data_IF_117452995881
#
_entry.id   IF_117452995881
#
_cell.length_a   1.000
_cell.length_b   1.000
_cell.length_c   1.000
_cell.angle_alpha   90.00
_cell.angle_beta   90.00
_cell.angle_gamma   90.00
#
_symmetry.space_group_name_H-M   'P 1'
#
loop_
_entity.id
_entity.type
_entity.pdbx_description
1 polymer ?
#
# COMPACT_ATOMS: atom_id res chain seq x y z
N UNK A 1 0.41 -9.65 -1.67
CA UNK A 1 0.04 -10.48 -2.42
C UNK A 1 1.52 -11.68 -2.88
N UNK A 2 1.87 -11.70 -3.95
CA UNK A 2 2.86 -13.05 -4.32
C UNK A 2 3.96 -12.95 -4.08
N UNK A 3 4.17 -11.74 -4.02
CA UNK A 3 5.70 -11.19 -3.86
C UNK A 3 6.15 -10.63 -2.41
N UNK A 4 5.31 -10.52 -1.31
CA UNK A 4 5.47 -11.00 0.27
C UNK A 4 5.63 -12.15 0.56
N UNK A 5 6.49 -12.01 1.73
CA UNK A 5 6.40 -13.25 2.67
C UNK A 5 5.34 -13.99 2.64
N UNK A 6 5.55 -15.45 2.58
CA UNK A 6 3.81 -16.07 2.48
C UNK A 6 3.59 -16.06 4.50
N UNK A 7 4.37 -15.85 5.42
CA UNK A 7 3.79 -15.85 6.61
C UNK A 7 3.72 -14.44 6.64
N UNK A 8 3.44 -13.35 5.82
CA UNK A 8 3.40 -11.81 6.39
C UNK A 8 1.76 -11.57 6.83
N UNK A 9 0.55 -12.72 6.62
CA UNK A 9 -0.59 -12.55 7.21
C UNK A 9 -1.05 -13.59 7.94
N UNK A 10 -0.16 -14.72 8.33
CA UNK A 10 -0.31 -15.91 9.89
C UNK A 10 -0.42 -14.87 11.22
N UNK A 11 -1.25 -15.05 11.62
CA UNK A 11 -1.39 -14.24 13.16
C UNK A 11 -2.47 -13.15 12.73
N UNK A 12 -2.94 -12.35 11.72
CA UNK A 12 -2.71 -11.36 11.81
C UNK A 12 -4.56 -11.53 12.27
N UNK A 13 -5.14 -9.88 12.92
CA UNK A 13 -6.66 -9.89 12.95
C UNK A 13 -7.54 -9.68 12.08
N UNK A 14 -6.82 -8.95 11.35
CA UNK A 14 -7.41 -8.16 9.63
C UNK A 14 -6.19 -7.95 8.71
N UNK A 15 -6.94 -8.06 7.75
CA UNK A 15 -6.42 -7.31 6.28
C UNK A 15 -6.81 -6.78 5.43
N UNK A 16 -5.93 -5.81 4.89
CA UNK A 16 -6.55 -4.57 3.72
C UNK A 16 -5.92 -4.53 2.54
N UNK A 17 -6.84 -4.73 1.80
CA UNK A 17 -6.37 -4.96 0.16
C UNK A 17 -6.67 -4.07 -0.33
N UNK A 18 -5.20 -3.76 -1.22
CA UNK A 18 -5.87 -2.58 -2.09
C UNK A 18 -6.59 -2.60 -3.18
N UNK A 19 -6.10 -3.84 -4.20
CA UNK A 19 -6.39 -4.04 -5.18
C UNK A 19 -6.22 -4.70 -5.85
N UNK A 20 -6.25 -5.79 -7.19
CA UNK A 20 -6.64 -7.49 -6.84
C UNK A 20 -5.43 -8.01 -8.30
N UNK A 21 -4.20 -6.62 -8.76
CA UNK A 21 -2.95 -7.77 -8.85
C UNK A 21 -2.64 -8.46 -8.05
N UNK A 22 -1.38 -9.76 -8.89
CA UNK A 22 -0.84 -10.80 -7.91
C UNK A 22 -0.01 -10.41 -7.03
N UNK A 23 0.85 -9.06 -7.39
CA UNK A 23 1.58 -8.85 -6.12
C UNK A 23 0.67 -7.81 -5.10
N UNK A 24 -0.14 -7.38 -4.98
CA UNK A 24 -1.16 -7.29 -3.85
C UNK A 24 -2.21 -8.41 -3.26
N UNK A 25 -2.59 -9.34 -4.41
CA UNK A 25 -3.77 -10.44 -3.93
C UNK A 25 -2.88 -11.86 -4.21
N UNK A 26 -2.80 -12.05 -3.04
CA UNK A 26 -2.28 -13.81 -3.01
C UNK A 26 -3.62 -14.21 -2.77
N UNK A 27 -4.37 -15.43 -2.95
CA UNK A 27 -5.65 -15.95 -2.70
C UNK A 27 -5.31 -17.33 -1.94
N UNK A 28 -4.30 -17.82 -2.45
CA UNK A 28 -3.89 -19.17 -1.23
C UNK A 28 -3.40 -19.03 0.00
N UNK A 29 -2.32 -17.87 -0.35
CA UNK A 29 -2.09 -17.57 1.44
C UNK A 29 -3.28 -16.75 1.90
N UNK A 30 -3.84 -16.02 1.60
CA UNK A 30 -5.02 -15.87 2.22
C UNK A 30 -6.32 -16.46 2.83
N UNK A 31 -6.31 -17.79 1.88
CA UNK A 31 -6.88 -19.13 2.43
C UNK A 31 -6.07 -20.07 2.99
N UNK A 32 -4.96 -20.20 3.27
CA UNK A 32 -4.31 -20.49 4.64
C UNK A 32 -4.38 -19.64 5.37
N UNK A 33 -4.29 -18.76 5.47
CA UNK A 33 -4.02 -17.50 6.88
C UNK A 33 -6.14 -17.36 7.20
N UNK A 34 -6.97 -17.67 6.53
CA UNK A 34 -8.25 -17.48 7.33
C UNK A 34 -8.92 -19.31 7.60
N UNK A 35 -7.62 -20.51 6.85
CA UNK A 35 -7.59 -21.63 7.59
C UNK A 35 -7.37 -21.95 9.11
N UNK A 36 -6.19 -21.19 9.36
CA UNK A 36 -5.92 -20.83 10.93
C UNK A 36 -6.02 -20.04 11.60
N UNK A 37 -6.85 -18.69 10.84
CA UNK A 37 -8.13 -18.21 12.08
C UNK A 37 -9.33 -17.50 11.27
N UNK A 38 -10.02 -18.53 11.78
CA UNK A 38 -11.25 -18.31 11.32
C UNK A 38 -12.21 -16.79 11.72
N UNK A 39 -11.25 -16.24 12.87
CA UNK A 39 -11.85 -14.75 13.30
C UNK A 39 -11.07 -13.40 12.23
N UNK A 40 -10.30 -14.09 11.22
CA UNK A 40 -9.47 -13.15 10.19
C UNK A 40 -11.15 -12.54 9.49
N UNK A 41 -10.61 -10.89 9.49
CA UNK A 41 -11.32 -9.87 9.31
C UNK A 41 -10.58 -9.64 7.99
N UNK A 42 -11.57 -9.17 6.30
CA UNK A 42 -10.99 -8.53 5.32
C UNK A 42 -11.52 -7.75 5.12
N UNK A 43 -10.60 -6.02 4.44
CA UNK A 43 -11.20 -5.02 4.18
C UNK A 43 -10.79 -4.92 2.79
N UNK A 44 -11.64 -4.72 1.66
CA UNK A 44 -11.31 -4.69 0.54
C UNK A 44 -11.86 -3.86 -1.00
N UNK A 45 -11.85 -3.62 -2.11
CA UNK A 45 -12.54 -2.98 -2.91
C UNK A 45 -13.40 -4.18 -3.49
N UNK A 46 -14.82 -4.06 -4.41
CA UNK A 46 -15.31 -4.84 -4.26
C UNK A 46 -14.75 -6.33 -6.11
N UNK A 47 -13.35 -5.33 -6.48
CA UNK A 47 -13.39 -6.26 -7.61
C UNK A 47 -12.43 -7.47 -7.01
N UNK A 48 -11.38 -7.16 -5.58
CA UNK A 48 -10.88 -8.36 -4.99
C UNK A 48 -11.88 -8.92 -3.99
N UNK A 49 -13.16 -8.34 -3.26
CA UNK A 49 -14.29 -9.09 -2.97
C UNK A 49 -14.71 -9.76 -4.12
N UNK A 50 -14.87 -10.04 -4.99
CA UNK A 50 -15.57 -10.95 -5.97
C UNK A 50 -14.65 -11.87 -6.41
N UNK A 51 -13.41 -12.05 -6.07
CA UNK A 51 -12.39 -13.15 -6.32
C UNK A 51 -12.32 -13.84 -4.65
N UNK A 52 -12.57 -13.25 -3.77
CA UNK A 52 -12.64 -13.81 -2.47
C UNK A 52 -14.15 -14.27 -1.79
N UNK A 53 -14.82 -14.59 -2.88
CA UNK A 53 -15.65 -15.62 -2.69
C UNK A 53 -15.08 -17.41 -2.49
N UNK A 54 -16.35 -17.52 -0.97
CA UNK A 54 -16.34 -18.68 -0.75
C UNK A 54 -15.43 -19.17 0.51
N UNK A 55 -14.60 -17.47 0.44
CA UNK A 55 -13.36 -17.57 1.80
C UNK A 55 -14.09 -18.13 3.01
N UNK A 56 -14.83 -18.26 3.91
CA UNK A 56 -15.48 -18.52 5.08
C UNK A 56 -15.48 -17.44 5.84
N UNK A 57 -14.79 -16.49 5.55
CA UNK A 57 -14.84 -15.23 6.52
C UNK A 57 -15.54 -13.67 6.02
N UNK A 58 -15.45 -12.88 6.86
CA UNK A 58 -16.33 -11.79 6.64
C UNK A 58 -15.11 -10.82 5.51
N UNK A 59 -15.66 -10.91 4.58
CA UNK A 59 -15.19 -9.77 3.70
C UNK A 59 -16.02 -8.68 3.09
N UNK A 60 -15.54 -7.35 3.96
CA UNK A 60 -15.96 -5.97 3.87
C UNK A 60 -15.67 -5.27 2.44
N UNK A 61 -16.75 -4.82 1.75
CA UNK A 61 -16.44 -4.37 0.71
C UNK A 61 -15.94 -2.63 1.42
N UNK A 62 -14.92 -1.40 0.76
CA UNK A 62 -14.97 -0.31 1.27
C UNK A 62 -14.53 0.50 0.26
N UNK A 63 -14.52 1.79 0.14
CA UNK A 63 -14.25 2.65 -1.16
C UNK A 63 -14.07 3.83 -0.46
N UNK A 64 -13.46 4.33 -1.73
CA UNK A 64 -13.18 6.23 -1.10
C UNK A 64 -14.35 7.12 -0.47
N UNK A 65 -13.74 7.64 1.25
CA UNK A 65 -14.60 8.35 1.98
C UNK A 65 -15.09 7.12 3.08
N UNK A 66 -15.13 5.95 3.16
CA UNK A 66 -15.34 5.16 4.13
C UNK A 66 -14.48 5.02 5.05
N UNK A 67 -15.09 4.62 6.64
CA UNK A 67 -14.01 4.85 7.58
C UNK A 67 -14.49 3.17 8.64
N UNK A 68 -13.88 3.14 9.18
CA UNK A 68 -14.25 1.76 10.11
C UNK A 68 -12.70 1.35 10.99
N UNK A 69 -13.31 0.38 12.24
CA UNK A 69 -11.63 -0.02 13.05
C UNK A 69 -11.54 -1.18 12.53
N UNK A 70 -10.32 -1.73 12.39
CA UNK A 70 -10.19 -2.15 12.52
C UNK A 70 -8.28 -3.07 13.05
N UNK A 71 -8.60 -4.82 14.11
CA UNK A 71 -7.68 -4.62 14.99
C UNK A 71 -7.24 -3.90 15.56
N UNK A 72 -8.42 -2.88 16.16
CA UNK A 72 -7.99 -1.47 17.21
C UNK A 72 -7.74 -0.14 16.18
N UNK A 73 -7.35 -0.45 15.33
CA UNK A 73 -7.01 0.70 14.44
C UNK A 73 -8.19 1.71 13.60
N UNK A 74 -8.15 2.76 13.80
CA UNK A 74 -9.27 3.48 13.01
C UNK A 74 -8.56 3.56 11.32
N UNK A 75 -9.62 3.07 10.71
CA UNK A 75 -8.80 3.10 9.42
C UNK A 75 -9.82 4.35 8.31
N UNK A 76 -9.50 5.03 7.87
CA UNK A 76 -10.37 5.42 6.54
C UNK A 76 -9.49 5.39 5.09
N UNK A 77 -10.65 5.22 4.13
CA UNK A 77 -9.90 4.88 3.05
C UNK A 77 -10.42 6.19 1.30
N UNK A 78 -9.00 6.30 1.05
CA UNK A 78 -9.03 7.24 -0.07
C UNK A 78 -8.23 6.61 -1.56
N UNK A 79 -9.26 7.69 -2.10
CA UNK A 79 -8.93 7.02 -4.12
C UNK A 79 -9.24 5.59 -4.36
N UNK A 80 -9.93 5.75 -5.80
CA UNK A 80 -10.84 4.97 -6.29
C UNK A 80 -10.09 4.20 -7.31
N UNK A 81 -9.05 4.50 -7.45
CA UNK A 81 -7.87 4.41 -9.35
C UNK A 81 -6.41 4.11 -8.81
N UNK A 82 -6.05 2.94 -9.33
CA UNK A 82 -4.62 2.77 -9.51
C UNK A 82 -4.09 3.98 -10.45
N UNK A 83 -2.54 4.22 -10.29
CA UNK A 83 -1.95 4.82 -11.08
C UNK A 83 -2.13 4.44 -12.58
N UNK A 84 -1.61 5.58 -14.15
CA UNK A 84 -2.14 4.61 -14.91
C UNK A 84 -0.94 3.53 -16.07
N UNK A 85 -1.17 2.35 -15.90
CA UNK A 85 -0.53 1.71 -16.35
C UNK A 85 -0.22 1.62 -17.95
N UNK A 86 -0.96 2.10 -18.80
CA UNK A 86 -0.80 1.72 -19.78
C UNK A 86 -2.34 3.08 -20.17
N UNK A 87 -2.23 3.99 -21.14
CA UNK A 87 -3.03 4.52 -21.68
C UNK A 87 -4.26 3.46 -22.54
N UNK A 88 -3.87 2.49 -22.94
CA UNK A 88 -4.90 1.62 -23.67
C UNK A 88 -5.64 0.39 -22.91
N UNK A 89 -5.01 0.36 -21.47
CA UNK A 89 -5.01 -0.58 -20.50
C UNK A 89 -6.32 0.11 -19.42
N UNK A 90 -7.66 -0.16 -19.48
CA UNK A 90 -8.30 0.34 -18.38
C UNK A 90 -8.13 -0.09 -17.30
N UNK A 91 -8.35 1.54 -16.65
CA UNK A 91 -7.45 1.78 -15.04
C UNK A 91 -8.46 0.88 -14.22
N UNK A 92 -7.56 0.05 -13.47
CA UNK A 92 -7.73 -0.71 -11.90
C UNK A 92 -8.05 -0.10 -11.45
N UNK A 93 -9.53 -0.73 -10.27
CA UNK A 93 -9.67 -0.04 -9.11
C UNK A 93 -8.63 -0.36 -7.55
N UNK A 94 -8.04 0.60 -6.83
CA UNK A 94 -7.12 0.77 -6.54
C UNK A 94 -7.43 1.85 -5.27
N UNK A 95 -8.09 1.72 -3.86
CA UNK A 95 -8.08 1.87 -2.74
C UNK A 95 -6.67 2.35 -1.69
N UNK A 96 -6.60 3.41 -0.96
CA UNK A 96 -5.92 3.43 -0.04
C UNK A 96 -6.28 3.52 1.29
N UNK A 97 -5.14 3.16 2.36
CA UNK A 97 -5.77 2.93 3.70
C UNK A 97 -4.95 4.06 4.53
N UNK A 98 -5.46 5.13 5.08
CA UNK A 98 -4.92 5.73 6.37
C UNK A 98 -5.31 5.52 7.36
N UNK A 99 -4.16 4.67 8.42
CA UNK A 99 -4.40 4.37 9.37
C UNK A 99 -4.44 5.61 10.36
N UNK A 100 -4.71 5.63 11.65
CA UNK A 100 -5.04 6.41 12.59
C UNK A 100 -4.88 7.54 12.42
N UNK A 101 -5.25 8.24 11.49
CA UNK A 101 -4.90 9.59 10.51
C UNK A 101 -3.87 10.27 10.43
N UNK A 102 -2.84 9.08 10.10
CA UNK A 102 -1.45 8.99 10.64
C UNK A 102 -0.29 8.98 9.76
N UNK A 103 -0.79 6.96 9.00
CA UNK A 103 0.01 6.14 8.41
C UNK A 103 -0.84 5.84 6.74
N UNK A 104 -0.50 6.72 5.78
CA UNK A 104 -1.09 6.51 4.64
C UNK A 104 -0.27 5.06 3.90
N UNK A 105 -1.05 4.16 3.61
CA UNK A 105 -0.74 2.93 2.58
C UNK A 105 -1.46 3.50 1.17
N UNK A 106 -1.00 3.95 0.28
CA UNK A 106 -1.95 4.15 -1.34
C UNK A 106 -2.27 2.90 -1.88
N UNK A 107 -1.54 2.09 -2.00
CA UNK A 107 -1.08 0.71 -3.04
C UNK A 107 -0.75 1.26 -4.16
N UNK A 108 -1.23 0.90 -5.51
CA UNK A 108 -0.24 1.00 -6.51
C UNK A 108 -0.93 2.41 -7.43
N UNK A 109 -0.94 3.61 -6.49
CA UNK A 109 -1.34 4.68 -6.31
C UNK A 109 -0.80 6.27 -6.20
N UNK A 110 -0.82 7.17 -6.40
CA UNK A 110 -0.03 8.03 -6.28
C UNK A 110 -1.51 9.48 -5.56
N UNK A 111 -2.40 8.39 -4.82
CA UNK A 111 -3.52 9.14 -4.23
C UNK A 111 -3.15 10.67 -3.13
N UNK A 112 -3.88 11.60 -3.40
CA UNK A 112 -4.43 12.47 -2.42
C UNK A 112 -4.64 11.93 -1.34
N UNK A 113 -4.88 12.36 -0.16
CA UNK A 113 -6.08 11.96 0.79
C UNK A 113 -6.64 13.50 1.45
N UNK A 114 -6.11 14.43 0.69
CA UNK A 114 -6.79 15.64 1.43
C UNK A 114 -6.26 16.20 2.63
N UNK A 115 -6.07 15.40 3.51
CA UNK A 115 -5.80 15.12 4.78
C UNK A 115 -4.20 15.14 5.43
N UNK A 116 -3.63 15.74 6.08
CA UNK A 116 -2.52 16.20 6.69
C UNK A 116 -1.75 13.68 6.84
N UNK A 117 -0.85 13.68 6.62
CA UNK A 117 0.29 12.78 6.28
C UNK A 117 1.22 12.65 6.95
N UNK A 118 1.79 12.02 8.29
CA UNK A 118 2.96 12.13 8.93
C UNK A 118 3.71 10.88 8.54
N UNK A 119 3.15 9.55 8.17
CA UNK A 119 3.58 8.67 7.76
C UNK A 119 3.42 7.86 6.42
N UNK A 120 4.04 8.18 5.17
CA UNK A 120 3.81 7.68 3.49
C UNK A 120 4.59 6.60 3.50
N UNK A 121 3.95 5.47 3.17
CA UNK A 121 4.37 4.06 2.54
C UNK A 121 4.35 4.74 0.43
N UNK A 122 5.67 4.94 0.55
CA UNK A 122 5.93 5.50 -0.64
C UNK A 122 6.33 4.38 -1.75
N UNK A 123 5.46 4.05 -2.99
CA UNK A 123 5.75 3.28 -4.22
C UNK A 123 7.30 4.02 -4.87
N UNK A 124 8.42 3.45 -4.48
CA UNK A 124 9.86 3.75 -5.22
C UNK A 124 9.65 3.37 -6.53
N UNK A 125 9.34 2.73 -7.03
CA UNK A 125 9.32 1.91 -8.30
C UNK A 125 7.98 1.06 -8.88
N UNK A 126 7.81 1.33 -9.85
CA UNK A 126 6.67 0.42 -10.55
C UNK A 126 6.97 0.41 -12.01
N UNK A 127 6.82 -0.87 -13.02
CA UNK A 127 7.04 -0.86 -14.05
C UNK A 127 6.32 0.04 -14.87
N UNK A 128 5.02 0.73 -14.57
CA UNK A 128 4.43 2.05 -15.18
C UNK A 128 4.97 3.59 -14.53
N UNK A 129 6.21 3.30 -13.52
CA UNK A 129 5.58 4.50 -13.01
C UNK A 129 7.47 5.33 -13.16
N UNK A 130 7.61 6.72 -13.13
CA UNK A 130 8.77 7.90 -13.45
C UNK A 130 8.96 8.17 -11.97
N UNK A 131 10.74 7.68 -11.79
CA UNK A 131 11.14 8.37 -10.97
C UNK A 131 10.52 9.92 -10.47
N UNK A 132 10.53 10.86 -11.49
CA UNK A 132 10.10 12.14 -11.10
C UNK A 132 8.35 12.07 -10.71
N UNK A 133 7.64 10.86 -10.44
CA UNK A 133 6.14 11.16 -10.29
C UNK A 133 6.08 10.82 -8.81
N UNK A 134 7.05 9.56 -8.21
CA UNK A 134 7.33 9.46 -7.06
C UNK A 134 8.02 10.43 -6.09
N UNK A 135 8.55 11.37 -6.57
CA UNK A 135 9.33 12.28 -6.05
C UNK A 135 8.51 13.58 -6.07
N UNK A 136 7.26 13.52 -7.13
CA UNK A 136 6.52 14.66 -6.64
C UNK A 136 5.19 14.28 -6.24
N UNK A 137 5.36 13.27 -5.89
CA UNK A 137 3.87 12.74 -4.93
C UNK A 137 4.62 12.66 -3.49
N UNK A 138 5.11 12.52 -3.36
CA UNK A 138 6.10 12.80 -1.58
C UNK A 138 6.08 13.88 -1.30
N UNK A 139 6.48 15.25 -2.39
CA UNK A 139 6.35 16.62 -2.17
C UNK A 139 5.18 17.06 -2.20
N UNK A 140 4.23 16.81 -2.90
CA UNK A 140 2.59 17.50 -2.80
C UNK A 140 2.19 16.62 -1.55
N UNK A 141 2.45 15.33 -1.02
CA UNK A 141 1.78 14.93 0.22
C UNK A 141 2.76 15.37 1.71
N UNK A 142 4.21 15.97 1.37
CA UNK A 142 5.13 16.44 1.98
C UNK A 142 4.72 16.12 3.63
N UNK A 143 4.81 14.62 3.52
CA UNK A 143 5.15 13.73 5.10
C UNK A 143 5.76 13.85 5.55
N UNK A 144 6.35 13.64 7.13
CA UNK A 144 7.39 13.97 7.87
C UNK A 144 8.29 12.53 7.87
N UNK A 145 7.43 11.64 7.49
CA UNK A 145 8.37 10.45 6.79
C UNK A 145 8.26 9.79 5.94
N UNK A 146 8.77 9.23 5.05
CA UNK A 146 8.60 8.28 3.68
C UNK A 146 9.11 6.42 3.95
N UNK A 147 8.55 5.96 3.45
CA UNK A 147 8.98 4.42 4.21
C UNK A 147 8.76 3.97 2.45
N UNK A 148 9.77 3.37 2.09
CA UNK A 148 9.55 2.46 0.49
C UNK A 148 9.02 1.71 0.41
N UNK A 149 8.44 1.58 -0.66
CA UNK A 149 7.71 0.23 -0.80
C UNK A 149 7.77 -0.35 -2.35
N UNK A 150 7.46 -1.45 -3.04
CA UNK A 150 7.46 -1.73 -4.30
C UNK A 150 8.75 -1.61 -4.73
N UNK A 151 9.73 -1.50 -4.27
CA UNK A 151 11.13 -1.78 -4.66
C UNK A 151 11.81 -3.14 -4.86
N UNK A 152 11.10 -4.33 -5.04
CA UNK A 152 11.74 -5.56 -5.25
C UNK A 152 12.11 -6.19 -6.16
N UNK A 153 11.26 -5.25 -7.39
CA UNK A 153 12.01 -5.13 -8.72
C UNK A 153 13.10 -4.49 -9.54
N UNK A 154 13.87 -3.63 -8.27
CA UNK A 154 15.37 -3.35 -8.80
C UNK A 154 16.70 -4.36 -7.77
N UNK A 155 17.40 -4.20 -8.77
CA UNK A 155 18.69 -4.60 -8.24
C UNK A 155 19.04 -3.85 -7.21
N UNK A 156 20.33 -3.91 -6.67
CA UNK A 156 20.90 -2.98 -5.62
C UNK A 156 21.41 -1.97 -5.99
N UNK A 157 22.04 -1.70 -7.45
CA UNK A 157 22.55 -0.29 -8.13
C UNK A 157 21.33 0.21 -8.36
N UNK A 158 20.33 -0.22 -8.96
CA UNK A 158 18.61 0.70 -8.92
C UNK A 158 17.86 0.86 -8.34
N UNK A 159 18.17 0.18 -6.93
CA UNK A 159 17.43 0.57 -5.80
C UNK A 159 18.37 1.57 -5.05
N UNK A 160 19.40 1.66 -5.21
CA UNK A 160 20.42 2.72 -4.35
C UNK A 160 20.13 4.21 -4.91
N UNK A 161 20.47 4.22 -6.60
CA UNK A 161 19.79 5.07 -7.53
C UNK A 161 18.50 5.73 -7.32
N UNK A 162 17.29 4.99 -7.39
CA UNK A 162 16.06 5.32 -6.43
C UNK A 162 16.01 5.95 -5.29
N UNK A 163 16.65 5.38 -4.20
CA UNK A 163 16.22 5.46 -2.83
C UNK A 163 17.22 7.40 -2.79
N UNK A 164 18.08 6.97 -3.65
CA UNK A 164 19.32 8.13 -3.53
C UNK A 164 18.87 9.55 -3.81
N UNK A 165 18.29 9.73 -5.01
CA UNK A 165 17.53 10.68 -5.75
C UNK A 165 16.44 11.25 -4.61
N UNK A 166 15.53 10.33 -4.15
CA UNK A 166 14.25 10.50 -3.30
C UNK A 166 14.96 11.26 -2.30
N UNK A 167 15.78 10.31 -1.30
CA UNK A 167 16.26 11.03 -0.28
C UNK A 167 16.80 12.56 -0.84
N UNK A 168 17.65 12.33 -1.05
CA UNK A 168 18.13 13.89 -1.62
C UNK A 168 17.27 15.13 -2.20
N UNK A 169 16.14 14.59 -3.25
CA UNK A 169 15.04 15.88 -3.36
C UNK A 169 14.21 16.25 -1.99
N UNK A 170 14.02 14.86 -1.49
CA UNK A 170 13.18 15.01 -0.59
C UNK A 170 13.79 16.19 0.51
N UNK A 171 15.26 16.13 1.18
CA UNK A 171 16.07 16.74 1.64
C UNK A 171 16.22 18.34 1.48
N UNK A 172 15.96 18.46 -0.05
CA UNK A 172 16.61 19.72 -0.71
C UNK A 172 15.60 20.92 -0.89
N UNK A 173 14.37 19.92 -0.52
CA UNK A 173 13.13 20.73 -1.46
C UNK A 173 11.66 20.57 0.15
N UNK A 174 11.87 19.78 0.79
CA UNK A 174 10.85 19.61 1.88
C UNK A 174 11.58 19.02 3.10
N UNK A 175 11.00 18.82 4.07
CA UNK A 175 11.03 18.07 5.45
C UNK A 175 10.93 16.46 5.40
N UNK A 176 10.74 16.22 4.43
CA UNK A 176 10.68 14.44 4.51
C UNK A 176 11.70 14.00 4.42
N UNK A 177 11.66 12.77 5.82
CA UNK A 177 12.81 11.88 5.58
C UNK A 177 12.70 10.92 5.24
N UNK A 178 13.08 10.39 4.05
CA UNK A 178 13.11 8.74 3.60
C UNK A 178 13.71 7.86 4.28
N UNK A 179 13.19 6.68 4.12
CA UNK A 179 13.70 5.24 5.16
C UNK A 179 13.35 3.95 4.24
N UNK A 180 14.47 3.99 3.54
CA UNK A 180 14.35 2.01 3.66
C UNK A 180 13.96 1.14 4.31
N UNK A 181 13.04 0.28 4.43
CA UNK A 181 12.86 -1.00 5.27
C UNK A 181 13.25 -2.28 4.49
N UNK A 182 13.95 -3.02 5.12
CA UNK A 182 14.05 -4.13 4.41
C UNK A 182 13.38 -5.32 4.69
N UNK A 183 12.89 -6.52 4.18
CA UNK A 183 12.08 -7.38 4.58
C UNK A 183 12.46 -7.85 5.69
N UNK A 184 10.96 -7.66 6.83
CA UNK A 184 11.34 -8.34 7.83
C UNK A 184 11.62 -7.15 8.88
N UNK A 185 12.25 -5.92 8.36
CA UNK A 185 12.60 -4.86 9.03
C UNK A 185 11.27 -3.99 9.87
N UNK A 186 10.98 -3.45 11.19
CA UNK A 186 9.90 -2.98 11.94
C UNK A 186 10.39 -1.53 12.19
N UNK A 187 9.80 -0.85 12.44
CA UNK A 187 9.86 1.08 12.88
C UNK A 187 8.35 1.08 14.23
N UNK A 188 8.85 2.03 14.81
CA UNK A 188 7.64 2.29 15.86
C UNK A 188 7.35 3.70 15.40
N UNK A 189 6.06 3.91 14.97
CA UNK A 189 5.50 5.41 14.80
C UNK A 189 5.28 6.19 16.11
#
# INVERSE_FOLDING_TARGET
GALTDVGAVQGADAVLITHEHFDHLDEGNLRAAVASNGGLKIWTNGAVSAKLGGLGVAVRVVGDGDAFTAAGFDVSVHGEHHAVIHPEIPIVGNIGFLIDGDLLHPGDALTDPGVPVAHLMLPTHAPWMKLSETIDYARSIAPRRAYSLHDGLLNDAGRGLYEGQIARIGEFYGTTRFQHLDAGQSVTL
#
